data_IF_961292062195
#
_entry.id   IF_961292062195
#
_cell.length_a   1.000
_cell.length_b   1.000
_cell.length_c   1.000
_cell.angle_alpha   90.00
_cell.angle_beta   90.00
_cell.angle_gamma   90.00
#
_symmetry.space_group_name_H-M   'P 1'
#
loop_
_entity.id
_entity.type
_entity.pdbx_description
1 polymer ?
#
# COMPACT_ATOMS: atom_id res chain seq x y z
N UNK A 1 2.21 -18.56 6.09
CA UNK A 1 1.05 -18.30 5.52
C UNK A 1 1.97 -16.68 5.20
N UNK A 2 2.52 -16.88 3.96
CA UNK A 2 3.26 -15.03 3.29
C UNK A 2 1.85 -14.48 2.28
N UNK A 3 1.33 -13.22 3.21
CA UNK A 3 0.47 -12.77 2.67
C UNK A 3 0.88 -12.16 1.51
N UNK A 4 0.61 -12.32 0.22
CA UNK A 4 0.90 -12.32 -1.09
C UNK A 4 0.44 -10.82 -1.72
N UNK A 5 1.13 -9.75 -2.15
CA UNK A 5 0.81 -8.26 -2.47
C UNK A 5 -0.21 -8.46 -4.10
N UNK A 6 -0.85 -9.44 -3.98
CA UNK A 6 -1.66 -10.27 -5.18
C UNK A 6 -2.93 -10.31 -4.90
N UNK A 7 -3.52 -10.33 -3.26
CA UNK A 7 -4.59 -10.62 -2.79
C UNK A 7 -5.38 -9.30 -2.65
N UNK A 8 -4.87 -8.56 -3.02
CA UNK A 8 -5.81 -6.96 -3.08
C UNK A 8 -6.65 -6.77 -3.24
N UNK A 9 -7.73 -6.28 -3.02
CA UNK A 9 -9.18 -5.96 -2.80
C UNK A 9 -8.81 -4.38 -4.17
N UNK A 10 -9.67 -4.74 -5.11
CA UNK A 10 -9.53 -3.12 -6.02
C UNK A 10 -10.63 -2.48 -5.99
N UNK A 11 -11.66 -2.72 -4.97
CA UNK A 11 -12.67 -1.70 -5.00
C UNK A 11 -12.22 -1.07 -3.20
N UNK A 12 -11.42 -0.71 -2.76
CA UNK A 12 -11.65 -0.21 -1.58
C UNK A 12 -10.28 0.45 -1.20
N UNK A 13 -10.39 1.65 -0.38
CA UNK A 13 -8.93 2.64 -0.17
C UNK A 13 -8.05 1.46 0.91
N UNK A 14 -6.94 1.12 0.31
CA UNK A 14 -6.07 -0.16 1.34
C UNK A 14 -5.54 1.06 1.93
N UNK A 15 -4.97 0.91 2.71
CA UNK A 15 -3.66 1.27 4.10
C UNK A 15 -2.29 0.04 3.58
N UNK A 16 -1.78 0.27 3.00
CA UNK A 16 -0.77 -0.53 3.15
C UNK A 16 0.47 -0.36 3.81
N UNK A 17 1.47 -1.10 4.88
CA UNK A 17 2.89 -0.94 5.29
C UNK A 17 3.84 -1.66 4.22
N UNK A 18 4.43 -1.37 3.68
CA UNK A 18 5.88 -1.84 2.94
C UNK A 18 7.07 -2.01 4.00
N UNK A 19 7.54 -2.87 4.46
CA UNK A 19 9.03 -2.91 5.43
C UNK A 19 9.78 -3.76 4.01
N UNK A 20 11.10 -2.77 3.87
CA UNK A 20 11.69 -3.15 2.98
C UNK A 20 13.19 -3.69 4.43
N UNK A 21 14.25 -4.85 3.48
CA UNK A 21 15.57 -4.67 4.31
C UNK A 21 15.46 -3.70 4.70
N UNK A 22 16.65 -3.73 5.95
CA UNK A 22 17.19 -3.16 7.36
C UNK A 22 18.16 -2.30 5.72
N UNK A 23 19.20 -2.67 5.26
CA UNK A 23 19.99 -1.93 4.12
C UNK A 23 19.40 -0.83 3.20
N UNK A 24 17.99 -1.48 2.95
CA UNK A 24 17.49 -0.24 1.47
C UNK A 24 16.57 0.86 2.93
N UNK A 25 17.23 2.30 2.28
CA UNK A 25 16.33 3.33 2.87
C UNK A 25 15.44 3.57 1.95
N UNK A 26 13.96 4.08 2.56
CA UNK A 26 13.34 4.49 1.12
C UNK A 26 13.82 5.52 0.73
N UNK A 27 13.70 6.26 -0.80
CA UNK A 27 14.35 7.26 -0.81
C UNK A 27 12.58 8.81 -0.77
N UNK A 28 12.81 9.30 -0.80
CA UNK A 28 12.02 11.12 -1.09
C UNK A 28 11.26 10.56 -2.07
N UNK A 29 9.83 9.97 -2.33
CA UNK A 29 8.56 9.67 -2.66
C UNK A 29 7.55 10.39 -2.43
N UNK A 30 6.83 10.92 -3.11
CA UNK A 30 6.00 12.23 -3.52
C UNK A 30 4.86 11.48 -3.65
N UNK A 31 3.23 12.14 -3.32
CA UNK A 31 2.07 11.76 -3.59
C UNK A 31 1.70 11.60 -5.00
N UNK A 32 1.14 10.88 -5.49
CA UNK A 32 0.49 10.72 -6.94
C UNK A 32 -1.03 10.30 -7.32
N UNK A 33 -1.48 10.29 -7.98
CA UNK A 33 -3.10 10.21 -8.19
C UNK A 33 -3.44 8.66 -7.32
N UNK A 34 -4.04 8.24 -6.98
CA UNK A 34 -4.33 7.10 -6.51
C UNK A 34 -3.35 6.43 -5.74
N UNK A 35 -2.17 7.38 -5.17
CA UNK A 35 -1.29 6.63 -4.13
C UNK A 35 -0.59 8.03 -3.64
N UNK A 36 -1.36 7.86 -2.10
CA UNK A 36 -0.84 8.91 -1.26
C UNK A 36 0.33 7.94 0.29
N UNK A 37 1.33 8.95 0.11
CA UNK A 37 2.40 8.75 1.64
C UNK A 37 1.96 8.86 2.51
N UNK A 38 1.77 8.01 3.53
CA UNK A 38 1.10 8.86 5.05
C UNK A 38 2.34 8.69 5.72
N UNK A 39 3.43 7.56 5.66
CA UNK A 39 4.40 7.83 6.93
C UNK A 39 5.71 7.01 6.16
N UNK A 40 6.89 7.71 6.16
CA UNK A 40 8.28 7.07 5.80
C UNK A 40 9.22 7.21 6.98
N UNK A 41 9.68 5.66 7.19
CA UNK A 41 10.78 5.72 8.59
C UNK A 41 11.60 4.79 8.02
N UNK A 42 12.87 4.87 7.41
CA UNK A 42 13.92 3.89 7.17
C UNK A 42 13.69 2.96 6.08
N UNK A 43 13.45 1.94 6.41
CA UNK A 43 12.71 0.72 5.22
C UNK A 43 11.75 0.94 5.61
N UNK A 44 10.72 1.65 6.42
CA UNK A 44 9.33 1.34 6.47
C UNK A 44 8.95 2.62 5.49
N UNK A 45 7.58 2.07 4.58
CA UNK A 45 6.81 2.72 3.99
C UNK A 45 5.30 2.30 4.25
N UNK A 46 4.72 3.39 4.70
CA UNK A 46 2.85 3.72 4.94
C UNK A 46 2.56 4.20 3.48
N UNK A 47 1.86 3.54 2.87
CA UNK A 47 0.99 4.18 1.69
C UNK A 47 -0.55 3.82 1.55
N UNK A 48 -1.30 4.50 1.56
CA UNK A 48 -2.84 4.70 0.85
C UNK A 48 -3.13 4.52 -0.33
N UNK A 49 -3.91 3.37 -1.20
CA UNK A 49 -4.12 3.16 -2.67
C UNK A 49 -5.22 3.33 -2.43
N UNK A 50 -6.00 3.87 -4.18
CA UNK A 50 -7.35 3.75 -4.39
C UNK A 50 -6.96 3.11 -5.94
N UNK A 51 -5.89 2.65 -6.52
CA UNK A 51 -5.94 2.06 -7.79
C UNK A 51 -5.02 1.40 -7.78
N UNK A 52 -5.22 0.02 -9.32
CA UNK A 52 -5.07 -1.00 -8.89
C UNK A 52 -3.18 -1.13 -8.28
N UNK A 53 -3.36 -2.64 -7.54
CA UNK A 53 -2.32 -2.81 -7.61
C UNK A 53 -1.05 -3.12 -8.45
N UNK A 54 -0.82 -3.15 -9.92
CA UNK A 54 -0.02 -2.70 -10.63
C UNK A 54 0.86 -1.40 -11.21
N UNK A 55 -0.32 -0.85 -10.69
CA UNK A 55 0.21 1.02 -10.44
C UNK A 55 1.09 1.27 -9.54
N UNK A 56 0.68 0.95 -8.19
CA UNK A 56 1.39 0.68 -7.02
C UNK A 56 2.35 0.23 -7.20
N UNK A 57 2.74 -1.12 -7.65
CA UNK A 57 4.26 -1.92 -8.05
C UNK A 57 5.02 -0.89 -9.17
N UNK A 58 4.34 -0.25 -10.13
CA UNK A 58 4.96 0.30 -11.28
C UNK A 58 5.59 2.01 -10.50
N UNK A 59 4.33 2.51 -9.58
CA UNK A 59 5.03 3.63 -8.83
C UNK A 59 6.20 3.65 -8.08
N UNK A 60 6.57 2.66 -7.76
CA UNK A 60 7.59 2.34 -6.00
C UNK A 60 8.77 1.66 -7.52
N UNK A 61 8.34 0.97 -8.13
CA UNK A 61 10.10 0.87 -9.09
C UNK A 61 10.29 2.00 -10.06
N UNK A 62 9.63 3.25 -10.08
CA UNK A 62 9.90 4.30 -10.97
C UNK A 62 10.83 5.06 -9.76
N UNK A 63 10.44 4.95 -8.26
CA UNK A 63 11.51 5.51 -7.63
C UNK A 63 12.93 4.67 -6.91
N UNK A 64 12.75 3.59 -7.36
CA UNK A 64 13.79 2.39 -7.61
C UNK A 64 13.56 1.48 -6.28
N UNK A 65 12.44 1.59 -5.97
CA UNK A 65 11.95 1.00 -4.74
C UNK A 65 11.79 -0.73 -5.13
N UNK A 66 12.43 -1.68 -4.33
CA UNK A 66 11.90 -3.57 -4.71
C UNK A 66 10.34 -3.46 -4.79
N UNK A 67 9.71 -4.33 -5.82
CA UNK A 67 8.61 -4.87 -5.89
C UNK A 67 7.69 -5.76 -4.34
N UNK A 68 9.16 -5.99 -4.31
CA UNK A 68 8.36 -7.08 -3.05
C UNK A 68 9.26 -6.73 -1.63
N UNK A 69 8.64 -5.83 -1.03
CA UNK A 69 9.02 -5.65 0.39
C UNK A 69 9.48 -7.04 1.30
N UNK A 70 10.30 -7.04 2.27
CA UNK A 70 10.44 -7.59 3.01
C UNK A 70 9.11 -8.75 3.79
N UNK A 71 8.23 -7.80 4.28
CA UNK A 71 7.10 -7.83 5.34
C UNK A 71 6.11 -6.68 4.47
N UNK A 72 4.91 -7.10 4.27
CA UNK A 72 3.44 -6.44 4.19
C UNK A 72 2.30 -6.49 4.89
N UNK A 73 2.09 -5.36 5.49
CA UNK A 73 0.77 -5.21 6.35
C UNK A 73 -0.10 -4.40 5.67
N UNK A 74 -1.61 -5.13 5.63
CA UNK A 74 -2.77 -3.89 5.41
C UNK A 74 -3.67 -3.97 6.20
N UNK A 75 -4.19 -2.63 6.12
CA UNK A 75 -5.06 -2.19 7.39
C UNK A 75 -6.71 -1.48 6.29
N UNK A 76 -7.50 -2.68 6.33
CA UNK A 76 -8.25 -2.68 5.41
C UNK A 76 -8.97 -1.76 6.73
N UNK A 77 -9.48 -0.01 6.44
CA UNK A 77 -10.90 0.61 6.85
C UNK A 77 -11.88 0.17 6.17
N UNK A 78 -12.45 -1.05 7.11
CA UNK A 78 -14.04 -1.15 6.25
C UNK A 78 -14.89 0.19 6.60
N UNK A 79 -15.13 0.70 5.83
CA UNK A 79 -16.35 1.36 6.01
C UNK A 79 -17.40 0.60 5.97
N UNK A 80 -18.03 0.27 6.88
CA UNK A 80 -19.35 -0.66 6.87
C UNK A 80 -19.92 0.71 6.47
N UNK A 81 -20.75 0.32 5.40
CA UNK A 81 -22.07 1.03 4.45
C UNK A 81 -22.81 0.56 5.69
N UNK A 82 -23.89 0.95 6.34
CA UNK A 82 -24.92 0.86 7.09
C UNK A 82 -25.98 1.07 5.61
N UNK A 83 -25.70 0.18 5.38
CA UNK A 83 -27.01 -0.42 4.60
C UNK A 83 -27.46 -0.84 5.42
N UNK A 84 -28.22 -0.49 6.54
CA UNK A 84 -29.47 -0.85 7.38
C UNK A 84 -30.68 -1.41 6.41
N UNK A 85 -30.49 -2.43 6.20
CA UNK A 85 -32.05 -3.05 5.82
C UNK A 85 -32.59 -2.56 6.62
N UNK A 86 -33.85 -1.54 5.59
CA UNK A 86 -35.12 -1.07 6.30
C UNK A 86 -36.35 -1.25 4.77
N UNK A 87 -36.12 -2.35 4.68
CA UNK A 87 -37.66 -2.71 4.01
C UNK A 87 -38.99 -3.52 4.68
#
# INVERSE_FOLDING_TARGET
MTEEFDELLDDEITTVTLTYTDDLIVPEIADREGIHILERAGNQLVLEYSCSVKEVKDYLSSYGLPRHPERISFEFSIHEDSENDNL
#
